data_IF_567318696724
#
_entry.id   IF_567318696724
#
_cell.length_a   1.000
_cell.length_b   1.000
_cell.length_c   1.000
_cell.angle_alpha   90.00
_cell.angle_beta   90.00
_cell.angle_gamma   90.00
#
_symmetry.space_group_name_H-M   'P 1'
#
loop_
_entity.id
_entity.type
_entity.pdbx_description
1 polymer ?
#
# COMPACT_ATOMS: atom_id res chain seq x y z
N UNK A 1 7.94 -22.74 -11.89
CA UNK A 1 8.00 -21.22 -11.58
C UNK A 1 6.54 -20.66 -11.16
N UNK A 2 6.51 -20.87 -9.29
CA UNK A 2 5.27 -20.36 -9.29
C UNK A 2 5.23 -18.84 -8.72
N UNK A 3 3.41 -18.21 -9.56
CA UNK A 3 3.39 -17.16 -8.75
C UNK A 3 3.31 -15.92 -7.79
N UNK A 4 3.96 -15.08 -7.70
CA UNK A 4 4.02 -14.76 -6.07
C UNK A 4 3.01 -14.41 -5.37
N UNK A 5 1.99 -14.51 -6.01
CA UNK A 5 0.23 -14.36 -5.22
C UNK A 5 0.43 -15.17 -4.09
N UNK A 6 0.94 -16.00 -4.02
CA UNK A 6 1.02 -17.16 -2.79
C UNK A 6 1.42 -16.73 -1.78
N UNK A 7 2.29 -15.52 -1.41
CA UNK A 7 2.62 -15.16 0.13
C UNK A 7 1.96 -14.28 0.69
N UNK A 8 0.67 -13.12 -0.03
CA UNK A 8 -0.08 -12.76 0.68
C UNK A 8 -1.24 -13.49 0.88
N UNK A 9 -1.63 -14.43 2.00
CA UNK A 9 -2.41 -14.54 2.33
C UNK A 9 -3.52 -13.82 3.20
N UNK A 10 -4.04 -12.93 2.43
CA UNK A 10 -5.52 -12.41 3.25
C UNK A 10 -6.09 -13.61 3.83
N UNK A 11 -5.55 -14.14 4.94
CA UNK A 11 -6.51 -14.81 5.90
C UNK A 11 -7.02 -14.05 6.73
N UNK A 12 -8.35 -13.78 6.53
CA UNK A 12 -9.38 -13.80 7.58
C UNK A 12 -11.06 -13.81 7.39
N UNK A 13 -11.37 -14.50 6.90
CA UNK A 13 -12.87 -15.07 7.00
C UNK A 13 -13.69 -15.04 8.39
N UNK A 14 -13.32 -13.88 9.23
CA UNK A 14 -13.56 -13.97 10.87
C UNK A 14 -13.98 -12.40 10.82
N UNK A 15 -14.93 -12.05 10.68
CA UNK A 15 -15.34 -10.79 10.91
C UNK A 15 -14.37 -10.20 12.38
N UNK A 16 -13.80 -9.33 12.26
CA UNK A 16 -13.06 -8.55 13.56
C UNK A 16 -11.53 -8.17 12.77
N UNK A 17 -10.88 -7.19 13.79
CA UNK A 17 -9.79 -6.56 13.46
C UNK A 17 -8.77 -7.37 12.73
N UNK A 18 -8.51 -7.13 11.99
CA UNK A 18 -7.23 -7.77 11.17
C UNK A 18 -6.19 -7.91 12.33
N UNK A 19 -5.74 -8.88 12.85
CA UNK A 19 -5.01 -9.39 13.52
C UNK A 19 -2.97 -8.86 13.07
N UNK A 20 -3.16 -8.60 11.58
CA UNK A 20 -1.65 -8.46 11.32
C UNK A 20 -1.68 -6.83 10.97
N UNK A 21 -1.16 -6.18 11.64
CA UNK A 21 -0.18 -4.63 10.82
C UNK A 21 1.31 -5.01 9.89
N UNK A 22 1.02 -4.35 8.63
CA UNK A 22 1.95 -4.15 7.91
C UNK A 22 3.04 -3.54 8.04
N UNK A 23 4.04 -3.76 7.54
CA UNK A 23 5.55 -3.10 7.98
C UNK A 23 5.43 -1.39 7.05
N UNK A 24 4.80 -1.76 6.16
CA UNK A 24 4.62 -0.33 5.64
C UNK A 24 3.24 -0.52 4.61
N UNK A 25 2.65 0.61 3.83
CA UNK A 25 1.70 0.49 3.22
C UNK A 25 1.94 1.79 1.64
N UNK A 26 1.96 0.83 0.50
CA UNK A 26 2.28 1.92 -0.76
C UNK A 26 0.77 2.09 -0.56
N UNK A 27 0.53 3.53 -1.41
CA UNK A 27 -0.27 4.09 -1.35
C UNK A 27 -0.12 5.82 -2.59
N UNK A 28 -1.42 5.78 -3.87
CA UNK A 28 -1.10 6.86 -4.47
C UNK A 28 -1.01 8.14 -4.02
N UNK A 29 -0.01 9.21 -4.61
CA UNK A 29 0.20 10.19 -4.30
C UNK A 29 -1.27 11.15 -3.43
N UNK A 30 -2.69 11.03 -4.22
CA UNK A 30 -3.86 11.49 -3.60
C UNK A 30 -3.72 10.95 -2.04
N UNK A 31 -2.96 9.96 -1.77
CA UNK A 31 -3.31 9.82 -0.16
C UNK A 31 -1.67 10.42 0.82
N UNK A 32 -1.49 11.57 0.50
CA UNK A 32 -0.11 12.18 0.61
C UNK A 32 -0.69 13.02 2.15
N UNK A 33 -1.81 12.89 2.80
CA UNK A 33 -2.56 13.94 3.48
C UNK A 33 -1.47 13.71 4.93
N UNK A 34 -1.20 14.74 5.56
CA UNK A 34 -0.52 14.79 7.12
C UNK A 34 -0.66 14.43 8.04
N UNK A 35 -2.60 14.43 8.04
CA UNK A 35 -2.95 13.09 9.11
C UNK A 35 -2.96 11.90 8.95
N UNK A 36 -2.76 11.27 7.54
CA UNK A 36 -2.61 10.05 7.34
C UNK A 36 -1.18 9.49 8.01
N UNK A 37 -0.43 10.11 6.86
CA UNK A 37 1.04 9.68 7.32
C UNK A 37 1.82 9.91 8.94
N UNK A 38 0.91 11.02 9.74
CA UNK A 38 0.82 10.68 11.47
C UNK A 38 0.17 9.23 12.17
N UNK A 39 -0.87 9.62 11.38
CA UNK A 39 -1.86 7.97 11.81
C UNK A 39 -0.67 6.45 11.85
N UNK A 40 -0.38 6.72 10.29
CA UNK A 40 0.70 5.63 10.33
C UNK A 40 1.92 5.72 10.74
N UNK A 41 2.83 6.39 10.62
CA UNK A 41 3.78 6.75 11.80
C UNK A 41 3.65 6.66 13.36
N UNK A 42 2.27 7.10 13.69
CA UNK A 42 1.91 6.62 14.79
C UNK A 42 2.38 5.08 14.94
N UNK A 43 1.37 4.13 14.32
CA UNK A 43 0.99 3.07 14.40
C UNK A 43 2.50 2.23 14.00
N UNK A 44 3.69 3.02 13.58
CA UNK A 44 5.49 2.54 12.93
C UNK A 44 4.69 1.70 12.01
N UNK A 45 3.97 2.07 10.86
CA UNK A 45 4.11 1.50 9.97
C UNK A 45 4.20 2.49 8.57
N UNK A 46 5.68 1.99 7.67
CA UNK A 46 6.18 3.25 7.00
C UNK A 46 5.35 3.37 5.19
N UNK A 47 4.94 4.54 5.38
CA UNK A 47 4.30 5.10 4.50
C UNK A 47 5.27 4.93 2.71
N UNK A 48 4.79 4.36 1.85
CA UNK A 48 5.61 4.88 0.85
C UNK A 48 4.83 5.01 0.12
N UNK A 49 4.57 6.31 -0.06
CA UNK A 49 4.00 7.37 -0.92
C UNK A 49 4.55 8.60 -1.40
N UNK A 50 4.36 8.68 -2.35
CA UNK A 50 5.24 9.74 -3.52
C UNK A 50 4.28 10.73 -2.44
N UNK A 51 5.96 11.87 -2.06
CA UNK A 51 5.41 13.23 -1.80
C UNK A 51 4.62 14.06 -2.69
N UNK A 52 3.93 14.75 -2.44
CA UNK A 52 2.93 16.04 -3.33
C UNK A 52 4.19 17.03 -3.37
N UNK A 53 3.82 18.19 -4.53
CA UNK A 53 4.30 18.85 -4.84
C UNK A 53 4.65 20.33 -3.96
N UNK A 54 3.46 20.48 -2.79
CA UNK A 54 3.88 21.30 -1.96
C UNK A 54 4.31 20.52 -0.52
N UNK A 55 5.07 19.46 -0.71
CA UNK A 55 5.74 18.83 0.26
C UNK A 55 7.43 18.61 0.44
N UNK A 56 7.78 18.73 1.02
CA UNK A 56 9.61 18.92 1.21
C UNK A 56 9.66 17.21 0.49
N UNK A 57 10.46 17.47 -0.20
CA UNK A 57 10.74 16.29 -1.14
C UNK A 57 11.45 14.87 -0.08
N UNK A 58 10.76 13.92 0.58
CA UNK A 58 11.07 12.56 0.74
C UNK A 58 12.73 11.71 -0.01
N UNK A 59 13.84 12.32 0.42
CA UNK A 59 15.03 12.05 -0.31
C UNK A 59 15.10 10.35 0.25
N UNK A 60 14.41 9.91 1.09
CA UNK A 60 14.65 8.30 1.46
C UNK A 60 13.44 7.82 0.97
N UNK A 61 12.57 8.00 0.07
CA UNK A 61 11.58 7.74 -0.75
C UNK A 61 11.97 6.28 -1.82
N UNK A 62 12.10 5.01 -0.95
CA UNK A 62 11.96 3.87 -1.65
C UNK A 62 10.97 3.43 -2.97
N UNK A 63 11.86 3.95 -3.86
CA UNK A 63 11.54 3.86 -5.48
C UNK A 63 11.34 2.74 -5.53
N UNK A 64 12.40 1.56 -5.59
CA UNK A 64 11.84 -0.02 -5.92
C UNK A 64 10.74 -0.42 -5.18
N UNK A 65 10.28 -0.22 -3.49
CA UNK A 65 9.38 -0.44 -3.16
C UNK A 65 7.86 0.11 -3.53
N UNK A 66 7.89 1.48 -4.21
CA UNK A 66 6.48 2.26 -4.76
C UNK A 66 6.31 1.20 -5.97
N UNK A 67 7.29 0.85 -6.48
CA UNK A 67 7.26 0.27 -8.46
C UNK A 67 6.30 -1.40 -8.31
N UNK A 68 6.39 -1.70 -6.69
CA UNK A 68 5.53 -2.70 -6.00
C UNK A 68 3.99 -2.52 -6.74
N UNK A 69 3.15 -1.38 -6.78
CA UNK A 69 2.32 -0.67 -6.64
C UNK A 69 1.43 -1.47 -8.15
N UNK A 70 2.03 -1.27 -8.80
CA UNK A 70 1.63 -2.45 -9.96
C UNK A 70 0.84 -3.31 -10.02
N UNK A 71 1.91 -4.18 -8.85
CA UNK A 71 0.61 -5.26 -8.99
C UNK A 71 -0.59 -5.20 -8.32
N UNK A 72 -0.71 -4.25 -7.53
CA UNK A 72 -2.61 -3.53 -6.69
C UNK A 72 -3.02 -3.23 -7.90
N UNK A 73 -2.36 -2.21 -8.76
CA UNK A 73 -3.20 -1.78 -10.31
C UNK A 73 -3.67 -3.07 -11.17
N UNK A 74 -3.03 -3.55 -11.65
CA UNK A 74 -3.50 -5.11 -12.11
C UNK A 74 -4.14 -5.92 -11.44
N UNK A 75 -3.81 -5.90 -9.82
CA UNK A 75 -5.62 -6.58 -9.00
C UNK A 75 -6.66 -5.99 -9.21
N UNK A 76 -6.36 -4.75 -9.35
CA UNK A 76 -7.98 -3.76 -9.53
C UNK A 76 -8.50 -4.20 -10.43
N UNK A 77 -7.34 -3.60 -11.82
CA UNK A 77 -8.07 -3.94 -13.35
C UNK A 77 -8.43 -4.93 -14.06
N UNK A 78 -8.06 -6.52 -12.97
CA UNK A 78 -8.55 -7.65 -12.96
C UNK A 78 -9.88 -7.76 -12.18
N UNK A 79 -10.19 -7.09 -11.21
CA UNK A 79 -11.46 -7.12 -10.27
C UNK A 79 -12.17 -6.07 -10.94
N UNK A 80 -12.01 -5.32 -11.65
CA UNK A 80 -13.05 -4.46 -12.54
C UNK A 80 -13.65 -5.03 -13.84
N UNK A 81 -12.76 -5.86 -14.60
CA UNK A 81 -12.92 -6.54 -15.64
C UNK A 81 -13.98 -7.64 -14.90
N UNK A 82 -13.56 -8.28 -13.88
CA UNK A 82 -15.02 -9.34 -13.87
C UNK A 82 -16.09 -8.72 -13.16
N UNK A 83 -16.34 -7.26 -13.25
CA UNK A 83 -17.20 -6.95 -12.83
C UNK A 83 -18.46 -6.36 -14.30
N UNK A 84 -18.09 -6.55 -15.69
CA UNK A 84 -18.61 -6.28 -16.63
C UNK A 84 -19.15 -7.65 -17.62
#
# INVERSE_FOLDING_TARGET
>A
MAPLFEQAALRTGRRGRPRWKPAAVIADKAYSAAWLLDALRRKQIAPIIPNRVDQPHNLDFDRPTYRQRNLVERLAGKLKQFRR
#
